data_IF_726431937682
#
_entry.id   IF_726431937682
#
_cell.length_a   1.000
_cell.length_b   1.000
_cell.length_c   1.000
_cell.angle_alpha   90.00
_cell.angle_beta   90.00
_cell.angle_gamma   90.00
#
_symmetry.space_group_name_H-M   'P 1'
#
loop_
_entity.id
_entity.type
_entity.pdbx_description
1 polymer ?
#
# COMPACT_ATOMS: atom_id res chain seq x y z
N UNK A 1 -16.54 14.85 17.83
CA UNK A 1 -17.29 15.50 17.28
C UNK A 1 -16.95 16.70 18.51
N UNK A 2 -16.03 17.00 19.42
CA UNK A 2 -15.55 18.55 19.79
C UNK A 2 -14.81 19.09 18.46
N UNK A 3 -13.51 18.58 18.06
CA UNK A 3 -13.04 19.10 16.73
C UNK A 3 -13.30 19.41 15.38
N UNK A 4 -14.44 18.84 15.42
CA UNK A 4 -14.90 19.29 14.18
C UNK A 4 -15.65 20.50 14.20
N UNK A 5 -16.66 20.50 15.18
CA UNK A 5 -16.84 21.93 15.83
C UNK A 5 -15.85 23.00 16.08
N UNK A 6 -14.28 22.54 16.18
CA UNK A 6 -13.75 23.36 16.43
C UNK A 6 -12.99 23.83 15.29
N UNK A 7 -12.84 22.86 14.36
CA UNK A 7 -12.19 23.40 12.84
C UNK A 7 -13.64 24.03 12.39
N UNK A 8 -14.65 23.70 12.22
CA UNK A 8 -15.82 24.92 11.64
C UNK A 8 -15.83 26.24 12.13
N UNK A 9 -15.95 26.36 13.57
CA UNK A 9 -15.57 27.71 14.28
C UNK A 9 -14.25 28.43 13.34
N UNK A 10 -13.14 28.02 13.69
CA UNK A 10 -11.95 28.27 12.71
C UNK A 10 -12.02 28.57 11.62
N UNK A 11 -12.79 27.70 10.85
CA UNK A 11 -13.37 28.24 9.25
C UNK A 11 -14.14 29.67 9.22
N UNK A 12 -15.15 29.50 9.79
CA UNK A 12 -16.26 30.70 10.17
C UNK A 12 -15.20 32.15 10.25
N UNK A 13 -14.50 32.03 11.54
CA UNK A 13 -13.40 32.97 11.86
C UNK A 13 -12.69 33.79 10.81
N UNK A 14 -12.23 32.67 10.53
CA UNK A 14 -10.62 33.07 9.11
C UNK A 14 -11.80 33.35 7.89
N UNK A 15 -12.79 33.49 7.81
CA UNK A 15 -13.60 33.62 6.77
C UNK A 15 -14.11 35.14 6.77
N UNK A 16 -15.40 35.34 8.01
CA UNK A 16 -14.91 36.89 8.85
C UNK A 16 -14.14 37.71 8.63
N UNK A 17 -12.77 37.43 9.39
CA UNK A 17 -11.41 38.24 8.97
C UNK A 17 -11.03 38.23 7.76
N UNK A 18 -11.02 37.63 7.01
CA UNK A 18 -10.59 37.74 5.51
C UNK A 18 -11.47 38.81 4.57
N UNK A 19 -13.26 38.88 4.92
CA UNK A 19 -14.15 39.18 4.31
C UNK A 19 -14.17 40.89 4.68
N UNK A 20 -14.23 41.01 5.85
CA UNK A 20 -13.85 42.66 6.69
C UNK A 20 -12.61 42.71 5.79
N UNK A 21 -11.41 42.31 5.34
CA UNK A 21 -10.07 42.91 5.30
C UNK A 21 -10.20 43.26 3.86
N UNK A 22 -10.61 42.53 2.97
CA UNK A 22 -11.01 42.27 1.39
C UNK A 22 -11.94 43.86 1.20
N UNK A 23 -13.01 43.65 1.76
CA UNK A 23 -13.78 45.03 2.44
C UNK A 23 -13.13 46.09 2.40
N UNK A 24 -11.85 46.27 3.65
CA UNK A 24 -11.03 47.73 3.89
C UNK A 24 -10.34 47.66 2.94
N UNK A 25 -9.99 47.00 2.11
CA UNK A 25 -8.85 47.09 1.26
C UNK A 25 -9.24 47.72 -0.59
N UNK A 26 -10.53 47.63 -0.46
CA UNK A 26 -11.28 47.89 -1.15
C UNK A 26 -11.62 48.80 -1.24
N UNK A 27 -11.97 49.85 -0.33
CA UNK A 27 -12.42 50.75 0.62
C UNK A 27 -11.30 51.74 0.04
N UNK A 28 -10.24 51.53 -0.04
CA UNK A 28 -8.85 52.36 0.53
C UNK A 28 -8.27 52.34 -1.23
N UNK A 29 -8.30 51.30 -2.05
CA UNK A 29 -8.02 51.40 -3.33
C UNK A 29 -9.45 52.22 -4.15
N UNK A 30 -10.64 52.34 -4.04
CA UNK A 30 -11.65 53.15 -4.25
C UNK A 30 -11.15 54.84 -4.05
N UNK A 31 -10.57 55.16 -2.80
CA UNK A 31 -10.35 56.33 -2.15
C UNK A 31 -8.82 56.74 -2.80
N UNK A 32 -7.87 55.85 -3.34
CA UNK A 32 -6.57 56.17 -3.19
C UNK A 32 -6.69 57.11 -4.92
N UNK A 33 -5.61 58.19 -5.24
CA UNK A 33 -5.79 59.09 -6.26
C UNK A 33 -4.12 59.35 -6.92
N UNK A 34 -3.89 59.34 -7.73
CA UNK A 34 -2.44 59.35 -8.19
C UNK A 34 -1.11 60.22 -7.52
N UNK A 35 -0.58 59.56 -6.67
CA UNK A 35 0.70 60.28 -5.96
C UNK A 35 1.19 59.38 -5.31
N UNK A 36 2.70 59.50 -5.63
CA UNK A 36 3.59 58.39 -5.43
C UNK A 36 3.76 57.71 -3.72
N UNK A 37 3.36 58.86 -2.76
CA UNK A 37 3.47 58.51 -1.52
C UNK A 37 2.06 57.56 -1.33
N UNK A 38 0.95 57.47 -1.72
CA UNK A 38 -0.15 56.59 -2.18
C UNK A 38 0.41 55.37 -2.97
N UNK A 39 0.74 55.43 -3.41
CA UNK A 39 1.53 54.09 -4.29
C UNK A 39 2.21 53.31 -4.00
N UNK A 40 3.15 53.64 -2.77
CA UNK A 40 4.17 53.26 -1.54
C UNK A 40 3.21 52.25 -0.67
N UNK A 41 2.08 53.04 -0.06
CA UNK A 41 1.32 52.55 0.66
C UNK A 41 0.73 51.16 0.75
N UNK A 42 -0.20 51.84 -0.60
CA UNK A 42 -0.83 50.57 -1.48
C UNK A 42 0.00 49.38 -1.98
N UNK A 43 1.36 49.27 -1.90
CA UNK A 43 2.48 48.50 -2.07
C UNK A 43 2.31 47.74 -1.12
N UNK A 44 2.28 48.44 0.04
CA UNK A 44 2.47 47.60 2.00
C UNK A 44 1.48 47.17 2.20
N UNK A 45 0.20 47.62 1.61
CA UNK A 45 -1.39 46.99 2.12
C UNK A 45 -1.40 45.97 1.15
N UNK A 46 -0.81 46.13 -0.35
CA UNK A 46 -1.00 44.75 -1.08
C UNK A 46 -0.03 43.41 -0.63
N UNK A 47 1.17 43.76 -0.18
CA UNK A 47 1.74 42.36 0.36
C UNK A 47 1.38 41.98 1.87
N UNK A 48 0.83 43.04 2.58
CA UNK A 48 0.43 42.74 4.05
C UNK A 48 -0.99 41.59 4.03
N UNK A 49 -1.69 41.85 2.52
CA UNK A 49 -2.49 40.99 2.15
C UNK A 49 -2.60 40.05 1.48
N UNK A 50 -1.56 40.11 0.65
CA UNK A 50 -1.16 39.00 -0.14
C UNK A 50 -0.32 37.62 0.74
N UNK A 51 0.33 37.94 1.80
CA UNK A 51 0.73 37.31 2.78
C UNK A 51 -0.33 36.53 3.84
N UNK A 52 -0.97 37.27 4.14
CA UNK A 52 -2.49 37.12 4.78
C UNK A 52 -3.13 35.65 4.17
N UNK A 53 -3.53 36.35 2.87
CA UNK A 53 -4.24 35.44 2.02
C UNK A 53 -3.37 34.05 2.15
N UNK A 54 -2.18 33.73 1.57
CA UNK A 54 -1.21 32.73 1.74
C UNK A 54 -1.51 32.05 3.02
N UNK A 55 -0.80 32.91 3.56
CA UNK A 55 -1.83 32.03 5.16
C UNK A 55 -2.68 31.25 5.70
N UNK A 56 -3.86 32.20 4.70
CA UNK A 56 -4.85 31.51 5.07
C UNK A 56 -5.48 30.39 4.09
N UNK A 57 -4.93 30.31 3.11
CA UNK A 57 -4.84 29.37 1.70
C UNK A 57 -4.29 27.85 2.75
N UNK A 58 -3.02 28.44 3.04
CA UNK A 58 -2.10 27.47 3.65
C UNK A 58 -2.91 26.78 5.12
N UNK A 59 -3.28 27.51 5.90
CA UNK A 59 -4.52 27.45 7.21
C UNK A 59 -5.17 26.08 6.57
N UNK A 60 -6.12 26.47 5.79
CA UNK A 60 -7.20 25.56 4.64
C UNK A 60 -6.79 24.32 4.41
N UNK A 61 -5.69 24.42 3.97
CA UNK A 61 -4.78 22.78 3.17
C UNK A 61 -4.54 22.01 4.53
N UNK A 62 -3.83 22.95 5.56
CA UNK A 62 -3.66 22.11 6.54
C UNK A 62 -5.02 21.59 7.29
N UNK A 63 -5.99 22.16 7.56
CA UNK A 63 -7.28 21.88 7.92
C UNK A 63 -7.79 20.40 7.09
N UNK A 64 -7.82 20.72 5.89
CA UNK A 64 -8.36 19.42 5.11
C UNK A 64 -7.67 18.24 4.99
N UNK A 65 -6.18 18.56 5.62
CA UNK A 65 -5.08 17.41 5.75
C UNK A 65 -5.70 16.63 6.96
N UNK A 66 -6.22 17.16 8.16
CA UNK A 66 -6.34 16.78 9.26
C UNK A 66 -7.52 16.24 9.18
N UNK A 67 -8.30 16.59 8.50
CA UNK A 67 -9.97 16.05 9.16
C UNK A 67 -9.55 14.83 7.80
N UNK A 68 -9.10 15.20 6.86
CA UNK A 68 -8.90 13.25 5.95
C UNK A 68 -8.11 12.57 7.02
N UNK A 69 -7.29 12.96 7.32
CA UNK A 69 -5.97 12.04 8.75
C UNK A 69 -7.08 11.32 9.48
N UNK A 70 -7.86 12.45 9.67
CA UNK A 70 -8.91 11.84 11.28
C UNK A 70 -10.20 10.65 10.68
N UNK A 71 -10.30 10.89 9.47
CA UNK A 71 -11.30 9.84 8.41
C UNK A 71 -11.15 8.82 8.51
N UNK A 72 -9.30 8.73 7.80
CA UNK A 72 -8.90 7.56 7.79
C UNK A 72 -8.52 6.25 8.55
N UNK A 73 -8.13 7.74 9.94
CA UNK A 73 -7.87 6.70 11.10
C UNK A 73 -8.93 6.14 11.94
N UNK A 74 -10.49 6.38 11.95
CA UNK A 74 -11.50 6.27 12.48
C UNK A 74 -12.19 5.00 11.21
N UNK A 75 -11.87 5.06 10.16
CA UNK A 75 -12.01 4.24 9.00
C UNK A 75 -10.81 2.89 9.30
N UNK A 76 -9.56 3.47 9.18
CA UNK A 76 -8.66 2.27 9.60
C UNK A 76 -9.43 1.71 11.29
N UNK A 77 -9.89 2.08 12.42
CA UNK A 77 -10.61 1.23 13.32
C UNK A 77 -11.56 0.43 13.37
N UNK A 78 -12.16 0.60 12.18
CA UNK A 78 -13.50 -0.09 12.11
C UNK A 78 -13.01 -1.24 11.36
N UNK A 79 -12.25 -0.63 10.29
CA UNK A 79 -11.64 -2.06 9.42
C UNK A 79 -10.75 -2.86 10.07
N UNK A 80 -9.93 -2.95 11.25
CA UNK A 80 -9.03 -3.37 12.10
C UNK A 80 -9.36 -4.81 12.74
N UNK A 81 -10.54 -5.13 12.61
CA UNK A 81 -11.04 -7.20 12.79
C UNK A 81 -11.22 -7.53 11.41
N UNK A 82 -10.78 -6.56 10.25
CA UNK A 82 -11.28 -7.67 9.10
C UNK A 82 -10.31 -7.88 8.41
N UNK A 83 -10.01 -8.74 7.81
CA UNK A 83 -8.94 -9.43 6.72
C UNK A 83 -9.58 -9.60 5.53
N UNK A 84 -8.39 -9.56 4.44
CA UNK A 84 -8.92 -10.01 2.73
C UNK A 84 -7.91 -11.24 2.88
N UNK A 85 -8.70 -11.98 2.09
CA UNK A 85 -8.73 -13.67 1.79
C UNK A 85 -8.23 -13.71 0.24
N UNK A 86 -7.12 -13.97 -0.28
CA UNK A 86 -7.21 -14.03 -1.72
C UNK A 86 -6.73 -15.90 -2.07
N UNK A 87 -7.63 -16.58 -3.36
CA UNK A 87 -7.29 -17.10 -3.49
C UNK A 87 -8.47 -18.50 -2.99
N UNK A 88 -8.74 -18.26 -2.40
CA UNK A 88 -10.44 -18.80 -2.48
C UNK A 88 -10.95 -19.03 -4.02
N UNK A 89 -11.22 -20.55 -3.80
CA UNK A 89 -12.01 -20.68 -5.30
C UNK A 89 -13.07 -20.44 -5.23
N UNK A 90 -13.57 -19.68 -6.40
CA UNK A 90 -15.06 -19.33 -7.15
C UNK A 90 -16.13 -20.31 -6.86
N UNK A 91 -15.74 -22.05 -7.16
CA UNK A 91 -16.69 -22.68 -7.45
C UNK A 91 -17.18 -23.16 -5.72
N UNK A 92 -17.10 -22.76 -4.88
CA UNK A 92 -18.15 -22.96 -3.35
C UNK A 92 -19.46 -21.58 -3.16
N UNK A 93 -20.68 -22.54 -3.19
CA UNK A 93 -21.41 -21.16 -3.10
C UNK A 93 -21.57 -21.26 -1.60
N UNK A 94 -21.10 -21.55 -0.52
CA UNK A 94 -20.41 -21.02 1.18
C UNK A 94 -19.26 -20.31 1.09
N UNK A 95 -19.03 -19.24 0.78
CA UNK A 95 -17.68 -18.66 1.20
C UNK A 95 -17.31 -18.40 2.54
N UNK A 96 -18.44 -18.68 3.50
CA UNK A 96 -17.99 -18.78 4.57
C UNK A 96 -17.28 -19.75 4.92
N UNK A 97 -18.03 -21.11 4.78
CA UNK A 97 -17.48 -22.28 5.47
C UNK A 97 -16.27 -22.75 4.55
N UNK A 98 -16.11 -22.05 3.45
CA UNK A 98 -14.79 -22.59 2.80
C UNK A 98 -13.40 -21.91 3.62
N UNK A 99 -13.85 -20.41 4.20
CA UNK A 99 -13.19 -19.68 4.48
C UNK A 99 -12.70 -20.51 6.13
N UNK A 100 -13.77 -20.91 6.98
CA UNK A 100 -13.42 -21.37 7.69
C UNK A 100 -12.65 -22.96 8.06
N UNK A 101 -12.88 -23.48 6.59
CA UNK A 101 -11.94 -25.02 6.47
C UNK A 101 -10.72 -24.44 6.36
N UNK A 102 -10.41 -23.14 5.43
CA UNK A 102 -9.33 -22.60 5.08
C UNK A 102 -8.37 -22.50 6.67
N UNK A 103 -8.49 -21.69 7.25
CA UNK A 103 -8.12 -21.10 8.52
C UNK A 103 -7.97 -22.32 9.59
N UNK A 104 -9.29 -23.35 9.52
CA UNK A 104 -8.90 -24.63 10.14
C UNK A 104 -7.56 -25.36 9.94
N UNK A 105 -7.71 -25.74 8.52
CA UNK A 105 -6.67 -26.79 7.78
C UNK A 105 -5.47 -26.16 7.71
N UNK A 106 -5.27 -24.84 7.11
CA UNK A 106 -4.15 -24.08 6.70
C UNK A 106 -3.03 -23.27 7.67
N UNK A 107 -4.07 -22.83 8.48
CA UNK A 107 -3.46 -22.13 9.93
C UNK A 107 -3.63 -22.74 11.03
N UNK A 108 -3.79 -24.18 10.65
CA UNK A 108 -3.72 -24.84 12.07
C UNK A 108 -4.50 -24.43 13.31
N UNK A 109 -6.04 -24.24 12.95
CA UNK A 109 -6.46 -23.15 14.42
C UNK A 109 -8.05 -23.93 13.87
N UNK A 110 -8.27 -25.09 14.53
CA UNK A 110 -9.53 -26.20 14.77
C UNK A 110 -10.67 -25.14 15.66
N UNK A 111 -10.63 -24.42 16.22
CA UNK A 111 -11.01 -23.45 16.96
C UNK A 111 -11.52 -22.56 16.76
N UNK A 112 -11.31 -22.53 15.76
CA UNK A 112 -12.36 -21.51 14.96
C UNK A 112 -13.83 -21.56 14.18
N UNK A 113 -14.48 -20.76 14.76
CA UNK A 113 -16.11 -21.39 14.99
C UNK A 113 -16.65 -20.32 13.62
N UNK A 114 -18.04 -20.53 13.23
CA UNK A 114 -18.95 -19.89 11.96
C UNK A 114 -19.43 -18.41 12.88
N UNK A 115 -19.66 -18.82 14.45
CA UNK A 115 -19.72 -17.83 15.18
C UNK A 115 -18.56 -16.27 15.56
N UNK A 116 -17.41 -16.66 15.05
CA UNK A 116 -16.24 -15.42 15.33
C UNK A 116 -16.61 -14.89 14.16
N UNK A 117 -17.54 -15.14 13.14
CA UNK A 117 -17.08 -14.43 11.86
C UNK A 117 -18.50 -13.91 11.52
N UNK A 118 -18.48 -12.67 11.85
CA UNK A 118 -19.26 -11.97 11.55
C UNK A 118 -19.89 -10.69 10.00
N UNK A 119 -18.57 -11.04 9.21
CA UNK A 119 -19.28 -10.93 8.01
C UNK A 119 -17.99 -11.75 7.34
N UNK A 120 -18.76 -12.24 5.77
CA UNK A 120 -18.02 -12.77 4.98
C UNK A 120 -18.31 -12.85 3.60
N UNK A 121 -18.02 -11.86 2.48
CA UNK A 121 -18.27 -11.83 0.81
C UNK A 121 -17.26 -11.38 0.18
N UNK A 122 -17.19 -11.99 -1.14
CA UNK A 122 -16.70 -11.65 -2.18
C UNK A 122 -16.56 -10.19 -2.16
N UNK A 123 -15.45 -9.33 -2.86
CA UNK A 123 -15.15 -8.18 -3.21
C UNK A 123 -15.26 -8.10 -4.99
N UNK A 124 -15.89 -7.36 -5.41
CA UNK A 124 -15.91 -6.66 -6.57
C UNK A 124 -16.65 -7.62 -7.60
N UNK A 125 -16.41 -7.77 -8.94
CA UNK A 125 -17.37 -8.36 -10.43
C UNK A 125 -16.95 -9.79 -10.38
N UNK A 126 -17.30 -10.63 -11.17
CA UNK A 126 -16.95 -11.82 -11.13
C UNK A 126 -15.53 -11.68 -12.27
N UNK A 127 -14.82 -12.79 -12.29
CA UNK A 127 -13.51 -12.42 -13.31
C UNK A 127 -13.18 -13.98 -13.80
N UNK A 128 -12.85 -14.63 -14.85
CA UNK A 128 -12.66 -15.74 -15.00
C UNK A 128 -11.25 -16.54 -14.87
N UNK A 129 -10.38 -15.05 -14.46
CA UNK A 129 -9.16 -14.76 -14.55
C UNK A 129 -8.41 -15.63 -13.33
N UNK A 130 -9.52 -14.68 -12.45
CA UNK A 130 -8.38 -14.59 -10.72
C UNK A 130 -10.11 -14.89 -9.67
N UNK A 131 -9.48 -15.55 -8.63
CA UNK A 131 -10.47 -15.82 -7.88
C UNK A 131 -10.78 -14.42 -6.79
N UNK A 132 -11.70 -13.78 -6.60
CA UNK A 132 -12.19 -12.41 -6.10
C UNK A 132 -11.19 -12.50 -4.64
N UNK A 133 -10.92 -11.47 -3.78
CA UNK A 133 -10.76 -11.68 -2.71
C UNK A 133 -12.16 -11.53 -1.59
N UNK A 134 -11.79 -12.21 -0.58
CA UNK A 134 -12.88 -12.43 0.27
C UNK A 134 -12.56 -11.44 1.44
N UNK A 135 -13.62 -10.53 1.49
CA UNK A 135 -13.64 -10.07 2.75
C UNK A 135 -14.05 -10.29 3.99
N UNK A 136 -13.29 -10.88 4.96
CA UNK A 136 -13.80 -11.85 6.11
C UNK A 136 -13.70 -10.25 7.84
N UNK A 137 -14.61 -10.41 8.11
CA UNK A 137 -14.84 -9.56 9.62
C UNK A 137 -14.71 -10.39 10.79
N UNK A 138 -13.83 -10.41 11.72
CA UNK A 138 -13.84 -11.60 12.72
C UNK A 138 -15.02 -10.48 14.00
N UNK A 139 -15.60 -11.31 15.07
CA UNK A 139 -16.38 -10.72 16.32
C UNK A 139 -15.68 -10.08 16.76
N UNK A 140 -14.13 -10.61 17.47
CA UNK A 140 -13.22 -9.90 18.57
C UNK A 140 -12.20 -9.50 17.38
N UNK A 141 -10.96 -8.49 17.58
CA UNK A 141 -10.14 -8.02 17.46
C UNK A 141 -9.30 -9.65 17.56
N UNK A 142 -9.11 -10.31 18.87
CA UNK A 142 -8.20 -11.46 19.59
C UNK A 142 -7.83 -12.64 18.11
N UNK A 143 -9.35 -12.69 17.62
CA UNK A 143 -9.81 -13.44 16.63
C UNK A 143 -8.74 -13.25 16.20
N UNK A 144 -9.34 -12.15 14.92
CA UNK A 144 -7.95 -11.58 13.56
C UNK A 144 -6.80 -11.38 13.98
N UNK A 145 -6.24 -11.23 15.31
CA UNK A 145 -4.77 -11.05 15.56
C UNK A 145 -4.21 -12.99 15.16
N UNK A 146 -5.12 -13.77 16.04
CA UNK A 146 -4.72 -15.32 16.08
C UNK A 146 -4.32 -15.62 14.52
N UNK A 147 -5.53 -15.23 13.80
CA UNK A 147 -5.79 -15.54 12.23
C UNK A 147 -4.54 -15.12 11.51
N UNK A 148 -4.15 -13.27 11.88
CA UNK A 148 -2.99 -13.05 11.46
C UNK A 148 -1.49 -13.33 11.90
N UNK A 149 -1.74 -13.65 12.92
CA UNK A 149 -0.12 -14.01 13.46
C UNK A 149 0.36 -15.64 12.39
N UNK A 150 -0.85 -16.83 12.41
CA UNK A 150 -0.28 -17.94 12.00
C UNK A 150 -0.24 -17.85 9.84
N UNK A 151 -0.53 -16.60 9.68
CA UNK A 151 -0.68 -16.52 7.82
C UNK A 151 0.52 -16.72 7.66
N UNK A 152 1.84 -16.79 7.98
CA UNK A 152 2.91 -17.70 7.35
C UNK A 152 3.04 -19.09 6.89
N UNK A 153 1.90 -19.90 7.86
CA UNK A 153 1.71 -21.24 7.31
C UNK A 153 0.92 -21.40 6.42
N UNK A 154 0.42 -20.05 5.40
CA UNK A 154 -0.01 -20.22 4.12
C UNK A 154 1.12 -20.22 3.10
N UNK A 155 2.21 -20.13 3.18
CA UNK A 155 3.86 -19.63 2.38
C UNK A 155 3.68 -21.40 1.21
N UNK A 156 3.42 -21.37 0.15
CA UNK A 156 3.70 -22.22 -0.52
C UNK A 156 1.95 -23.00 -1.08
N UNK A 157 0.84 -21.81 -0.43
CA UNK A 157 -0.41 -22.33 -0.69
C UNK A 157 -0.71 -21.28 -1.94
N UNK A 158 -1.77 -21.72 -2.67
CA UNK A 158 -2.62 -20.89 -3.32
C UNK A 158 -3.20 -19.19 -2.44
N UNK A 159 -3.56 -19.81 -1.08
CA UNK A 159 -3.90 -18.51 -0.54
C UNK A 159 -3.41 -17.68 0.24
N UNK A 160 -3.76 -16.56 0.19
CA UNK A 160 -3.06 -15.44 0.57
C UNK A 160 -3.65 -14.51 1.45
N UNK A 161 -3.21 -13.97 3.04
CA UNK A 161 -4.01 -13.16 3.67
C UNK A 161 -3.41 -11.59 3.72
N UNK A 162 -4.22 -10.78 3.65
CA UNK A 162 -3.59 -9.29 3.48
C UNK A 162 -4.55 -8.49 4.34
N UNK A 163 -4.41 -7.21 4.56
CA UNK A 163 -4.99 -6.65 5.65
C UNK A 163 -6.14 -5.73 5.23
N UNK A 164 -6.41 -5.29 5.89
CA UNK A 164 -7.78 -4.75 4.80
C UNK A 164 -7.31 -2.79 5.09
N UNK A 165 -6.99 -2.50 4.27
CA UNK A 165 -6.00 -1.28 4.59
C UNK A 165 -7.62 -0.22 3.71
N UNK A 166 -7.33 1.42 4.49
CA UNK A 166 -8.13 2.30 3.40
C UNK A 166 -7.19 2.40 2.12
N UNK A 167 -8.11 2.83 1.60
CA UNK A 167 -7.67 4.01 0.22
C UNK A 167 -6.08 4.31 -0.21
N UNK A 168 -6.38 5.13 1.07
CA UNK A 168 -4.50 5.81 0.95
C UNK A 168 -3.62 5.14 1.57
N UNK A 169 -3.87 4.24 2.42
CA UNK A 169 -2.79 3.44 3.42
C UNK A 169 -2.79 2.31 2.08
N UNK A 170 -3.24 1.78 1.52
CA UNK A 170 -3.31 0.61 0.73
C UNK A 170 -2.00 1.43 -0.82
N UNK A 171 -2.34 2.75 -1.13
CA UNK A 171 -1.72 3.14 -2.72
C UNK A 171 -0.49 3.75 -1.82
N UNK A 172 -0.27 4.56 -0.32
CA UNK A 172 1.14 4.64 0.28
C UNK A 172 1.87 3.13 0.82
N UNK A 173 1.21 2.11 1.07
CA UNK A 173 1.84 0.74 0.97
C UNK A 173 2.52 0.45 -0.38
N UNK A 174 1.72 0.15 -1.38
CA UNK A 174 2.12 -0.28 -2.69
C UNK A 174 3.26 0.46 -3.44
N UNK A 175 3.28 2.21 -2.78
CA UNK A 175 4.16 3.01 -3.27
C UNK A 175 5.09 2.37 -2.37
N UNK A 176 5.52 2.44 -1.31
CA UNK A 176 6.46 2.69 -0.30
C UNK A 176 7.26 1.06 -0.67
N UNK A 177 6.59 -0.50 -1.57
CA UNK A 177 7.22 -1.39 -1.23
C UNK A 177 7.79 -1.43 -2.77
N UNK A 178 7.06 -0.77 -3.70
CA UNK A 178 7.93 -0.22 -5.03
C UNK A 178 9.01 0.75 -4.87
N UNK A 179 9.39 1.22 -3.91
CA UNK A 179 10.45 2.04 -3.68
C UNK A 179 11.67 1.59 -2.90
N UNK A 180 10.93 0.74 -1.40
CA UNK A 180 12.00 0.11 -0.12
C UNK A 180 11.92 -1.18 -0.74
N UNK A 181 11.63 -1.57 -1.37
CA UNK A 181 11.38 -3.45 -1.61
C UNK A 181 10.57 -3.74 -0.76
N UNK A 182 9.53 -5.15 -1.22
CA UNK A 182 8.75 -5.62 -0.90
C UNK A 182 8.87 -6.87 0.46
N UNK A 183 10.11 -6.94 0.71
CA UNK A 183 10.76 -7.58 2.03
C UNK A 183 11.04 -6.49 3.12
N UNK A 184 11.04 -4.95 2.71
CA UNK A 184 11.27 -3.88 3.85
C UNK A 184 10.34 -3.70 4.39
N UNK A 185 8.90 -3.90 3.55
CA UNK A 185 7.79 -2.83 4.13
C UNK A 185 6.75 -4.26 4.22
N UNK A 186 6.09 -4.24 5.99
CA UNK A 186 4.68 -4.82 6.11
C UNK A 186 4.18 -4.14 6.70
N UNK A 187 2.65 -4.33 6.60
CA UNK A 187 1.60 -3.33 7.45
C UNK A 187 0.95 -4.76 8.92
N UNK A 188 0.74 -4.12 9.99
CA UNK A 188 0.34 -4.12 10.83
C UNK A 188 -0.82 -3.29 11.54
N UNK A 189 -1.67 -3.64 11.58
CA UNK A 189 -3.24 -3.32 12.34
C UNK A 189 -3.21 -1.92 11.71
N UNK A 190 -3.08 -1.81 10.54
CA UNK A 190 -3.22 -0.62 9.75
C UNK A 190 -2.17 0.34 9.19
N UNK A 191 -1.40 -0.14 10.32
CA UNK A 191 0.34 0.81 10.61
C UNK A 191 1.17 0.14 9.64
N UNK A 192 1.83 1.06 8.60
CA UNK A 192 3.06 0.40 7.46
C UNK A 192 4.13 0.55 8.66
N UNK A 193 4.88 -0.33 7.59
CA UNK A 193 6.52 -0.50 8.37
C UNK A 193 7.29 -0.37 7.59
N UNK A 194 8.19 0.66 7.49
CA UNK A 194 9.70 0.74 6.04
C UNK A 194 10.44 0.04 7.01
N UNK A 195 11.40 -0.70 6.94
CA UNK A 195 12.77 -1.34 7.40
C UNK A 195 13.62 -0.32 5.99
N UNK A 196 14.09 1.08 6.62
CA UNK A 196 14.94 1.75 5.96
C UNK A 196 16.76 1.38 5.83
N UNK A 197 17.20 2.11 4.70
CA UNK A 197 18.68 1.33 4.54
C UNK A 197 19.22 1.61 5.75
N UNK A 198 19.13 2.49 6.39
CA UNK A 198 20.23 2.55 7.87
C UNK A 198 19.83 1.24 8.88
N UNK A 199 18.90 0.16 8.55
CA UNK A 199 18.43 -0.57 9.48
C UNK A 199 17.31 -0.18 10.35
N UNK A 200 16.95 0.90 10.28
CA UNK A 200 16.10 1.37 11.73
C UNK A 200 14.19 1.26 10.44
N UNK A 201 13.71 1.09 11.72
CA UNK A 201 12.11 0.52 11.48
C UNK A 201 11.44 2.21 11.31
N UNK A 202 10.43 2.49 10.71
CA UNK A 202 9.91 3.37 10.79
C UNK A 202 8.11 3.49 10.17
N UNK A 203 7.68 3.55 11.50
CA UNK A 203 6.09 3.33 11.47
C UNK A 203 5.42 5.13 10.05
N UNK A 204 4.46 4.61 9.21
CA UNK A 204 3.81 5.54 8.69
C UNK A 204 2.47 5.15 8.58
N UNK A 205 1.89 6.26 8.38
CA UNK A 205 -0.25 5.91 7.94
C UNK A 205 -0.21 6.85 6.67
N UNK A 206 0.89 7.79 6.14
CA UNK A 206 0.42 8.41 4.97
C UNK A 206 0.98 8.92 4.14
N UNK A 207 0.35 9.23 2.83
CA UNK A 207 1.79 9.62 2.12
C UNK A 207 2.80 10.42 2.24
N UNK A 208 2.21 11.62 2.87
CA UNK A 208 3.46 12.52 3.00
C UNK A 208 5.13 11.96 4.17
N UNK A 209 3.77 11.18 4.80
CA UNK A 209 4.98 10.56 5.60
C UNK A 209 6.32 9.66 5.07
N UNK A 210 5.59 8.40 3.67
CA UNK A 210 6.64 8.32 3.07
C UNK A 210 7.05 9.33 2.35
N UNK A 211 6.34 10.30 1.68
CA UNK A 211 7.34 11.60 0.91
C UNK A 211 8.81 12.18 1.51
N UNK A 212 8.26 12.34 2.67
CA UNK A 212 9.35 12.62 3.76
C UNK A 212 10.95 11.66 3.69
N UNK A 213 10.64 10.46 4.03
CA UNK A 213 11.11 8.83 4.26
C UNK A 213 11.92 9.32 2.65
N UNK A 214 11.31 8.82 1.32
CA UNK A 214 12.16 9.27 0.59
C UNK A 214 12.81 10.24 -0.15
N UNK A 215 12.68 11.50 0.33
CA UNK A 215 13.34 12.66 0.46
C UNK A 215 14.45 12.41 1.25
N UNK A 216 14.63 11.95 2.57
CA UNK A 216 15.80 11.63 3.16
C UNK A 216 16.69 10.58 2.16
N UNK A 217 15.99 9.70 2.08
CA UNK A 217 17.06 8.63 1.56
C UNK A 217 16.41 7.80 0.41
N UNK A 218 17.18 8.70 -0.49
CA UNK A 218 17.17 9.15 -2.46
C UNK A 218 17.63 7.81 -2.84
N UNK A 219 16.88 6.53 -4.00
CA UNK A 219 17.51 5.81 -4.00
C UNK A 219 19.23 5.36 -5.12
N UNK A 220 19.68 6.86 -4.99
CA UNK A 220 21.23 6.75 -5.18
C UNK A 220 21.93 6.48 -4.07
N UNK A 221 21.64 6.56 -2.78
CA UNK A 221 22.27 6.02 -1.59
C UNK A 221 22.40 4.69 -1.40
N UNK A 222 21.18 4.00 -1.93
CA UNK A 222 20.60 2.67 -1.86
C UNK A 222 21.99 1.87 -2.48
N UNK A 223 22.82 1.84 -3.35
CA UNK A 223 23.76 1.18 -4.20
C UNK A 223 25.11 0.90 -3.66
N UNK A 224 25.25 1.65 -2.41
CA UNK A 224 26.86 1.65 -1.93
C UNK A 224 26.73 0.48 -0.97
N UNK A 225 25.57 0.10 -0.08
CA UNK A 225 25.82 -0.77 1.16
C UNK A 225 26.30 -2.24 0.45
N UNK A 226 26.30 -2.62 -0.92
CA UNK A 226 26.09 -3.83 -1.61
C UNK A 226 27.18 -4.32 -1.86
N UNK A 227 28.63 -3.45 -1.66
CA UNK A 227 29.89 -4.22 -2.64
C UNK A 227 30.78 -3.52 -1.71
N UNK A 228 31.41 -4.24 -0.78
CA UNK A 228 32.74 -5.30 -0.07
C UNK A 228 33.20 -5.99 0.12
N UNK A 229 33.43 -6.63 -1.01
CA UNK A 229 34.25 -7.91 -0.84
C UNK A 229 35.32 -7.93 -1.97
N UNK A 230 36.64 -8.04 -1.30
CA UNK A 230 37.18 -8.15 -3.02
C UNK A 230 37.78 -9.39 -2.83
N UNK A 231 37.45 -10.30 -4.43
CA UNK A 231 37.93 -11.22 -5.13
C UNK A 231 39.02 -10.74 -5.75
N UNK A 232 40.20 -10.92 -5.43
CA UNK A 232 41.36 -11.33 -5.87
C UNK A 232 41.15 -12.57 -7.00
N UNK A 233 41.23 -12.43 -8.52
CA UNK A 233 41.24 -13.46 -9.12
C UNK A 233 43.13 -13.42 -9.56
N UNK A 234 43.48 -14.27 -9.85
CA UNK A 234 44.39 -14.55 -10.94
C UNK A 234 44.32 -15.88 -11.83
N UNK A 235 43.89 -15.98 -13.24
CA UNK A 235 43.22 -17.17 -14.02
C UNK A 235 44.67 -17.13 -15.17
N UNK A 236 45.22 -17.91 -15.71
CA UNK A 236 46.11 -18.61 -17.17
C UNK A 236 45.66 -19.90 -17.16
N UNK A 237 46.44 -20.73 -18.79
CA UNK A 237 45.68 -21.57 -18.89
C UNK A 237 46.15 -22.81 -19.76
N UNK A 238 45.58 -23.71 -20.45
CA UNK A 238 45.86 -24.96 -20.80
C UNK A 238 46.15 -26.07 -20.30
N UNK A 239 45.87 -27.04 -20.88
CA UNK A 239 45.91 -27.47 -22.60
C UNK A 239 44.96 -29.01 -22.61
N UNK A 240 44.76 -29.57 -23.94
CA UNK A 240 44.02 -31.15 -24.20
C UNK A 240 44.46 -32.20 -23.72
N UNK A 241 43.67 -33.05 -23.68
CA UNK A 241 44.43 -34.21 -24.36
C UNK A 241 42.90 -35.57 -24.41
N UNK A 242 42.77 -35.90 -25.46
CA UNK A 242 42.53 -36.88 -25.97
C UNK A 242 42.57 -38.44 -25.46
N UNK A 243 41.18 -39.41 -25.74
CA UNK A 243 41.83 -40.95 -25.68
C UNK A 243 40.74 -41.36 -25.02
N UNK A 244 39.80 -42.76 -24.88
CA UNK A 244 40.06 -43.94 -26.19
C UNK A 244 38.79 -44.50 -25.94
N UNK A 245 37.65 -44.59 -26.69
CA UNK A 245 37.13 -46.30 -27.00
C UNK A 245 37.91 -47.59 -26.60
N UNK A 246 37.10 -48.18 -26.34
CA UNK A 246 36.54 -49.81 -27.41
C UNK A 246 34.77 -50.13 -27.19
N UNK A 247 35.08 -50.77 -28.54
CA UNK A 247 33.71 -51.61 -28.68
C UNK A 247 33.11 -52.95 -28.20
N UNK A 248 32.04 -53.22 -28.59
CA UNK A 248 31.63 -54.65 -29.01
C UNK A 248 30.56 -55.04 -28.37
N UNK A 249 28.92 -55.19 -29.02
CA UNK A 249 28.72 -55.54 -30.33
C UNK A 249 26.73 -56.15 -30.05
N UNK A 250 25.94 -55.35 -31.05
CA UNK A 250 25.20 -56.57 -32.08
C UNK A 250 24.02 -56.51 -31.50
N UNK A 251 23.29 -56.53 -33.18
CA UNK A 251 21.70 -57.38 -32.87
C UNK A 251 20.63 -56.84 -32.32
N UNK A 252 19.46 -56.89 -32.44
CA UNK A 252 18.82 -56.87 -33.52
C UNK A 252 17.61 -56.15 -33.91
N UNK A 253 17.38 -56.12 -35.32
CA UNK A 253 15.64 -56.07 -35.95
C UNK A 253 14.45 -56.30 -34.81
N UNK A 254 13.56 -55.18 -34.67
CA UNK A 254 12.15 -55.47 -36.05
C UNK A 254 11.60 -54.40 -36.01
N UNK A 255 10.89 -54.36 -37.15
CA UNK A 255 9.81 -53.22 -37.88
C UNK A 255 8.42 -53.81 -37.16
N UNK A 256 7.56 -53.34 -36.88
CA UNK A 256 6.51 -53.34 -38.90
C UNK A 256 5.36 -51.90 -38.18
N UNK A 257 5.10 -51.33 -39.48
CA UNK A 257 4.11 -50.75 -39.89
C UNK A 257 2.84 -51.12 -39.78
N UNK A 258 1.95 -50.13 -39.56
CA UNK A 258 0.36 -49.88 -40.30
C UNK A 258 -0.55 -49.08 -39.62
N UNK A 259 -0.73 -47.51 -39.90
CA UNK A 259 -1.33 -47.25 -40.57
C UNK A 259 -2.64 -47.63 -41.55
N UNK A 260 -3.46 -46.34 -40.94
CA UNK A 260 -5.19 -45.84 -41.22
C UNK A 260 -6.68 -46.57 -41.37
N UNK A 261 -7.61 -45.98 -41.15
CA UNK A 261 -7.91 -45.17 -41.77
C UNK A 261 -9.46 -44.76 -41.19
N UNK A 262 -10.10 -43.55 -41.28
CA UNK A 262 -11.32 -42.83 -41.81
C UNK A 262 -12.82 -43.81 -40.95
N UNK A 263 -13.61 -42.81 -40.53
CA UNK A 263 -14.60 -41.54 -40.98
C UNK A 263 -16.00 -41.00 -40.12
N UNK A 264 -16.44 -40.29 -40.20
CA UNK A 264 -17.89 -39.90 -40.58
C UNK A 264 -18.68 -40.01 -39.36
N UNK A 265 -19.11 -39.46 -38.18
CA UNK A 265 -20.84 -38.83 -38.09
C UNK A 265 -20.66 -37.53 -37.92
#
# INVERSE_FOLDING_TARGET
MALLADLKSSQEELEAQLSKRMADFEAQLRASSPHADSQTKLASDFYAFRDLVWGLLKNMRQQITDCANSMDSMEMRYRRKALLFNGIPESVDNVSDAVISTIQKSLELPDIEASQIVLCHRLGEKSDKRSRPVLVRFSTYSVKATVWKNKTLLKGTSVSLCEFLTRSRQATFVRARSYFGMRNCWSTDGVITVKLPDGVRRKINTGDELDRLIQTFPKSAVRDASQTLPNSGTRAPAASKQTSQPSTSSSSLSKVLTRKQTAKK
#
